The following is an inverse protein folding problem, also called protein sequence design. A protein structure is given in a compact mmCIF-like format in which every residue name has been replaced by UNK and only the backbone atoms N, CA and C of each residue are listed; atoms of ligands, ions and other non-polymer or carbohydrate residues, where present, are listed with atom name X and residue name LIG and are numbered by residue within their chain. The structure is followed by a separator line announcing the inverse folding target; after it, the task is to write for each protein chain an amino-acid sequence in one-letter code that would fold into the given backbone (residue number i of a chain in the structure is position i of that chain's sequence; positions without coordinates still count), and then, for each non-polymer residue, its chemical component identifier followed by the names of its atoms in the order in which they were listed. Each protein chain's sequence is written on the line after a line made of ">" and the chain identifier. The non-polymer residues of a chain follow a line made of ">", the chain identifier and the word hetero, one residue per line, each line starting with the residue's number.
data_IF_792364494976
#
_entry.id   IF_792364494976
#
_cell.length_a   1.000
_cell.length_b   1.000
_cell.length_c   1.000
_cell.angle_alpha   90.00
_cell.angle_beta   90.00
_cell.angle_gamma   90.00
#
_symmetry.space_group_name_H-M   'P 1'
#
loop_
_entity.id
_entity.type
_entity.pdbx_description
1 polymer ?
#
# COMPACT_ATOMS: atom_id res chain seq x y z
N UNK A 1 -9.38 12.26 11.31
CA UNK A 1 -8.15 11.13 12.05
C UNK A 1 -8.66 10.46 10.47
N UNK A 2 -7.80 10.38 9.79
CA UNK A 2 -7.70 9.47 8.05
C UNK A 2 -7.70 8.00 8.63
N UNK A 3 -8.56 7.23 7.60
CA UNK A 3 -8.16 5.70 7.45
C UNK A 3 -6.82 5.76 6.50
N UNK A 4 -6.29 4.43 7.04
CA UNK A 4 -4.70 3.90 6.78
C UNK A 4 -4.82 2.39 6.23
N UNK A 5 -6.08 2.12 5.99
CA UNK A 5 -6.16 0.61 4.92
C UNK A 5 -7.51 0.58 4.70
N UNK A 6 -7.45 -0.24 2.93
CA UNK A 6 -8.77 -0.42 2.59
C UNK A 6 -8.60 -1.78 3.10
N UNK A 7 -9.92 -2.30 2.94
CA UNK A 7 -10.44 -3.54 3.35
C UNK A 7 -11.54 -3.81 2.19
N UNK A 8 -11.18 -5.10 1.14
CA UNK A 8 -11.84 -5.56 0.33
C UNK A 8 -12.25 -7.02 0.88
N UNK A 9 -13.78 -7.04 0.88
CA UNK A 9 -14.42 -8.27 1.25
C UNK A 9 -15.42 -9.07 -0.28
N UNK A 10 -15.00 -10.33 -0.34
CA UNK A 10 -15.66 -11.00 -1.42
C UNK A 10 -16.87 -11.46 -0.89
N UNK A 11 -18.12 -10.97 -2.09
CA UNK A 11 -19.17 -11.28 -1.77
C UNK A 11 -20.04 -12.00 -3.24
N UNK A 12 -20.50 -11.11 -3.83
CA UNK A 12 -21.34 -10.83 -5.21
C UNK A 12 -20.14 -9.61 -6.21
N UNK A 13 -19.14 -10.37 -6.03
CA UNK A 13 -18.13 -9.44 -6.11
C UNK A 13 -17.59 -8.31 -4.60
N UNK A 14 -16.66 -7.60 -4.86
CA UNK A 14 -15.92 -7.03 -3.64
C UNK A 14 -16.50 -5.54 -2.87
N UNK A 15 -16.86 -5.67 -1.98
CA UNK A 15 -17.28 -4.85 -0.94
C UNK A 15 -16.16 -4.26 -0.17
N UNK A 16 -15.73 -3.26 -0.50
CA UNK A 16 -14.39 -1.77 -0.10
C UNK A 16 -15.27 -1.60 1.09
N UNK A 17 -14.50 -1.32 2.31
CA UNK A 17 -14.52 -0.17 3.56
C UNK A 17 -13.05 0.30 3.76
N UNK A 18 -13.19 1.06 4.58
CA UNK A 18 -11.92 2.09 4.93
C UNK A 18 -11.86 1.81 6.57
N UNK A 19 -10.53 1.84 7.13
CA UNK A 19 -9.78 1.62 7.93
C UNK A 19 -9.17 2.43 8.41
N UNK A 20 -9.36 2.30 9.74
CA UNK A 20 -7.97 3.63 10.54
C UNK A 20 -6.75 2.62 10.72
N UNK A 21 -7.13 1.20 10.99
CA UNK A 21 -5.98 0.54 10.97
C UNK A 21 -4.94 0.78 10.08
N UNK A 22 -3.90 1.20 10.28
CA UNK A 22 -2.52 1.32 9.70
C UNK A 22 -1.57 0.39 9.41
N UNK A 23 -0.77 0.58 8.65
CA UNK A 23 -0.33 -0.54 8.44
C UNK A 23 0.71 -1.58 8.83
N UNK A 24 1.70 -1.54 9.72
CA UNK A 24 1.94 -2.40 10.46
C UNK A 24 1.61 -2.99 11.80
N UNK A 25 0.54 -2.03 12.25
CA UNK A 25 -0.42 -2.43 13.46
C UNK A 25 -1.04 -3.62 13.08
N UNK A 26 -1.63 -3.93 11.47
CA UNK A 26 -1.98 -4.81 11.44
C UNK A 26 -1.26 -5.90 11.44
N UNK A 27 0.14 -6.24 10.76
CA UNK A 27 0.20 -7.02 10.13
C UNK A 27 1.21 -8.12 11.75
N UNK A 28 1.16 -7.14 12.73
CA UNK A 28 0.90 -7.98 14.44
C UNK A 28 -0.31 -8.72 14.62
N UNK A 29 -1.56 -8.04 14.31
CA UNK A 29 -2.77 -8.50 14.85
C UNK A 29 -3.55 -9.15 13.45
N UNK A 30 -4.51 -10.21 14.14
CA UNK A 30 -5.12 -11.17 13.34
C UNK A 30 -5.57 -10.40 12.33
N UNK A 31 -5.48 -10.67 11.30
CA UNK A 31 -6.27 -10.51 9.36
C UNK A 31 -7.69 -9.98 9.78
N UNK A 32 -8.24 -11.58 10.05
CA UNK A 32 -9.42 -11.99 10.26
C UNK A 32 -10.13 -11.12 11.02
N UNK A 33 -9.74 -10.38 12.34
CA UNK A 33 -9.96 -9.77 13.53
C UNK A 33 -10.42 -8.68 13.41
N UNK A 34 -9.89 -8.18 12.35
CA UNK A 34 -9.26 -6.48 11.45
C UNK A 34 -10.50 -6.58 10.80
N UNK A 35 -10.91 -7.36 9.65
CA UNK A 35 -11.75 -7.87 8.64
C UNK A 35 -13.43 -7.34 9.34
N UNK A 36 -13.44 -8.57 10.36
CA UNK A 36 -14.94 -8.51 10.85
C UNK A 36 -15.21 -7.81 11.86
N UNK A 37 -13.97 -6.55 12.10
CA UNK A 37 -14.49 -5.55 13.51
C UNK A 37 -15.29 -4.49 11.94
N UNK A 38 -14.35 -4.31 11.26
CA UNK A 38 -14.78 -3.52 9.91
C UNK A 38 -16.09 -3.12 9.32
N UNK A 39 -16.11 -4.42 8.85
CA UNK A 39 -17.50 -4.81 8.44
C UNK A 39 -18.49 -4.75 9.17
N UNK A 40 -18.23 -5.30 10.70
CA UNK A 40 -19.43 -4.69 11.50
C UNK A 40 -19.89 -2.93 11.90
N UNK A 41 -18.61 -2.58 12.07
CA UNK A 41 -18.90 -0.81 12.35
C UNK A 41 -18.92 -0.13 11.70
N UNK A 42 -18.86 -0.31 10.53
CA UNK A 42 -18.77 0.88 8.84
C UNK A 42 -19.53 0.06 7.71
N UNK A 43 -20.15 1.29 6.88
CA UNK A 43 -20.95 0.92 5.90
C UNK A 43 -19.56 1.13 4.46
N UNK A 44 -20.07 0.23 3.19
CA UNK A 44 -18.89 -0.03 2.88
C UNK A 44 -19.10 0.94 1.71
N UNK A 45 -17.40 1.87 1.31
CA UNK A 45 -17.52 2.76 0.67
C UNK A 45 -17.79 2.45 -0.91
N UNK A 46 -17.80 1.38 -1.13
CA UNK A 46 -18.32 0.67 -2.65
C UNK A 46 -18.17 -1.01 -2.93
N UNK A 47 -19.41 -1.04 -3.52
CA UNK A 47 -19.99 -2.48 -2.91
C UNK A 47 -19.99 -3.30 -4.74
N UNK A 48 -19.68 -4.26 -4.61
CA UNK A 48 -20.08 -5.26 -5.63
C UNK A 48 -18.97 -5.33 -7.18
N UNK A 49 -17.90 -4.38 -6.48
CA UNK A 49 -17.13 -4.22 -7.50
C UNK A 49 -16.40 -5.61 -8.28
N UNK A 50 -15.79 -5.72 -9.28
CA UNK A 50 -14.51 -6.49 -9.43
C UNK A 50 -13.33 -6.20 -8.97
N UNK A 51 -12.50 -7.41 -8.88
CA UNK A 51 -11.01 -7.31 -8.29
C UNK A 51 -10.29 -5.84 -8.74
N UNK A 52 -10.72 -5.43 -9.94
CA UNK A 52 -9.73 -4.30 -10.83
C UNK A 52 -10.43 -3.12 -9.73
N UNK A 53 -11.88 -3.34 -9.45
CA UNK A 53 -12.38 -2.14 -8.62
C UNK A 53 -12.11 -1.92 -7.72
N UNK A 54 -11.34 -2.71 -7.08
CA UNK A 54 -10.33 -2.97 -5.33
C UNK A 54 -9.81 -1.70 -5.68
N UNK A 55 -8.72 -2.22 -6.76
CA UNK A 55 -7.70 -1.41 -6.98
C UNK A 55 -8.28 -0.16 -7.16
N UNK A 56 -9.27 0.40 -8.09
CA UNK A 56 -9.45 1.75 -8.01
C UNK A 56 -9.86 2.15 -6.78
N UNK A 57 -10.07 1.79 -5.86
CA UNK A 57 -10.99 2.25 -4.26
C UNK A 57 -9.53 2.10 -3.67
N UNK A 58 -9.06 2.29 -4.09
CA UNK A 58 -7.25 2.36 -3.23
C UNK A 58 -6.78 3.72 -2.91
N UNK A 59 -6.05 4.38 -2.21
CA UNK A 59 -6.04 5.79 -2.22
C UNK A 59 -4.57 5.48 -1.78
N UNK A 60 -3.76 5.23 -2.75
CA UNK A 60 -1.87 5.16 -1.93
C UNK A 60 -1.91 6.34 -1.75
N UNK A 61 -2.17 7.49 -0.93
CA UNK A 61 -1.54 8.37 -0.57
C UNK A 61 -2.06 8.53 1.05
N UNK A 62 -3.53 7.92 1.56
CA UNK A 62 -4.15 7.62 2.17
C UNK A 62 -3.80 5.96 2.95
N UNK A 63 -4.06 5.07 1.99
CA UNK A 63 -3.59 3.40 2.48
C UNK A 63 -2.34 2.88 2.78
N UNK A 64 -2.12 2.43 3.91
CA UNK A 64 -0.61 1.63 4.49
C UNK A 64 -0.83 0.26 3.93
N UNK A 65 -1.74 -0.28 4.08
CA UNK A 65 -2.66 -1.64 4.01
C UNK A 65 -3.69 -1.67 3.08
N UNK A 66 -3.56 -3.04 2.42
CA UNK A 66 -4.73 -3.25 1.76
C UNK A 66 -5.24 -4.78 2.58
N UNK A 67 -6.17 -5.23 3.05
CA UNK A 67 -7.12 -6.85 3.26
C UNK A 67 -7.85 -6.85 2.48
N UNK A 68 -8.06 -8.26 2.08
CA UNK A 68 -8.61 -8.70 0.59
C UNK A 68 -9.25 -9.91 1.36
N UNK A 69 -10.52 -10.24 1.75
CA UNK A 69 -10.90 -11.57 2.25
C UNK A 69 -11.69 -11.85 0.69
N UNK A 70 -11.45 -13.35 0.39
CA UNK A 70 -12.06 -14.04 -0.59
C UNK A 70 -11.41 -15.14 -0.21
N UNK A 71 -12.70 -16.18 -0.94
CA UNK A 71 -12.61 -17.69 -0.36
C UNK A 71 -12.61 -17.94 1.26
N UNK A 72 -12.98 -17.31 2.09
CA UNK A 72 -12.81 -17.47 3.59
C UNK A 72 -11.16 -17.36 3.97
N UNK A 73 -10.41 -17.08 2.97
CA UNK A 73 -8.90 -16.35 3.65
C UNK A 73 -8.98 -15.00 3.43
N UNK A 74 -8.15 -14.25 4.65
CA UNK A 74 -7.70 -13.13 4.74
C UNK A 74 -6.50 -13.09 3.94
N UNK A 75 -6.22 -12.22 2.81
CA UNK A 75 -4.81 -11.78 1.98
C UNK A 75 -4.04 -10.02 2.54
N UNK A 76 -3.27 -10.03 3.04
CA UNK A 76 -2.63 -8.95 3.42
C UNK A 76 -1.57 -8.16 2.56
N UNK A 77 -1.77 -7.06 2.43
CA UNK A 77 -0.73 -6.33 1.28
C UNK A 77 -0.24 -5.07 2.00
N UNK A 78 1.18 -4.59 2.07
CA UNK A 78 1.51 -3.20 2.56
C UNK A 78 1.44 -2.36 0.97
N UNK A 79 1.07 -1.15 1.23
CA UNK A 79 0.77 -0.36 0.10
C UNK A 79 1.90 0.23 0.16
N UNK A 80 2.88 -0.22 -0.59
CA UNK A 80 3.94 0.87 -1.05
C UNK A 80 3.92 1.95 -2.27
N UNK A 81 3.72 3.18 -1.52
CA UNK A 81 3.59 3.87 -2.77
C UNK A 81 5.37 4.65 -2.90
N UNK A 82 5.81 4.76 -4.23
CA UNK A 82 7.45 4.83 -5.01
C UNK A 82 6.80 6.05 -5.75
N UNK A 83 7.07 6.98 -4.31
CA UNK A 83 7.01 8.79 -4.76
C UNK A 83 8.41 9.22 -3.49
N UNK A 84 9.58 9.99 -4.12
CA UNK A 84 10.12 10.45 -3.41
C UNK A 84 9.55 11.61 -2.66
N UNK A 85 9.20 12.22 -1.40
CA UNK A 85 9.03 13.71 -0.79
C UNK A 85 9.67 14.50 -1.39
N UNK A 86 9.28 15.77 -2.23
CA UNK A 86 10.37 16.56 -2.37
C UNK A 86 9.03 17.83 -1.83
N UNK A 87 9.67 19.11 -1.65
CA UNK A 87 8.97 20.60 -1.54
C UNK A 87 8.20 21.26 -2.80
N UNK A 88 8.64 20.19 -3.92
CA UNK A 88 7.49 20.40 -5.21
C UNK A 88 6.79 19.46 -5.87
N UNK A 89 5.88 19.85 -6.18
CA UNK A 89 4.94 18.84 -6.03
C UNK A 89 4.78 17.47 -6.36
N UNK A 90 4.31 16.99 -6.11
CA UNK A 90 3.80 15.10 -6.32
C UNK A 90 3.46 14.93 -7.78
N UNK A 91 4.31 14.38 -8.43
CA UNK A 91 4.44 13.45 -9.69
C UNK A 91 3.94 12.03 -9.85
N UNK A 92 3.97 11.83 -10.49
CA UNK A 92 3.92 10.21 -11.30
C UNK A 92 4.54 9.20 -9.84
N UNK A 93 3.74 8.28 -9.33
CA UNK A 93 4.83 7.25 -8.52
C UNK A 93 3.72 5.96 -8.54
N UNK A 94 4.83 4.89 -8.73
CA UNK A 94 4.28 3.42 -8.83
C UNK A 94 4.00 3.50 -7.21
N UNK A 95 2.90 2.14 -7.30
CA UNK A 95 1.75 1.82 -6.12
C UNK A 95 2.78 0.37 -5.76
N UNK A 96 3.24 -0.39 -4.99
CA UNK A 96 3.44 -1.96 -4.80
C UNK A 96 2.93 -2.22 -3.55
N UNK A 97 2.31 -3.59 -4.22
CA UNK A 97 1.38 -3.88 -3.25
C UNK A 97 2.46 -5.11 -2.70
N UNK A 98 2.73 -5.51 -1.88
CA UNK A 98 3.76 -6.55 -1.10
C UNK A 98 2.54 -7.17 0.02
N UNK A 99 2.62 -8.77 -0.52
CA UNK A 99 2.06 -9.50 0.32
C UNK A 99 2.92 -9.86 2.08
N UNK A 100 2.12 -9.79 2.84
CA UNK A 100 2.56 -9.62 4.41
C UNK A 100 2.27 -10.97 4.64
N UNK A 101 3.61 -11.73 4.45
CA UNK A 101 2.84 -13.33 5.06
C UNK A 101 3.58 -13.80 6.85
N UNK A 102 4.42 -12.62 7.05
CA UNK A 102 4.64 -12.46 8.55
C UNK A 102 4.78 -11.00 8.99
N UNK A 103 5.15 -10.82 10.09
CA UNK A 103 5.27 -9.22 10.77
C UNK A 103 6.29 -8.63 10.52
N UNK A 104 7.53 -9.64 10.89
CA UNK A 104 9.28 -9.44 11.13
C UNK A 104 9.99 -8.94 9.96
N UNK A 105 9.34 -9.23 8.75
CA UNK A 105 9.45 -9.07 7.43
C UNK A 105 8.77 -7.98 6.68
N UNK A 106 7.76 -7.54 7.32
CA UNK A 106 6.59 -6.73 6.51
C UNK A 106 7.53 -5.47 7.59
N UNK A 107 7.88 -5.48 8.48
CA UNK A 107 8.17 -4.27 9.82
C UNK A 107 9.79 -4.01 8.98
N UNK A 108 10.98 -4.78 8.70
CA UNK A 108 11.84 -5.17 8.25
C UNK A 108 11.75 -4.34 6.96
N UNK A 109 11.10 -4.78 5.75
CA UNK A 109 10.76 -3.76 4.57
C UNK A 109 9.85 -2.51 4.62
N UNK A 110 9.29 -2.33 5.64
CA UNK A 110 8.60 -0.46 5.60
C UNK A 110 9.53 -0.15 6.72
N UNK A 111 11.06 -0.33 7.33
CA UNK A 111 11.80 0.57 8.03
C UNK A 111 12.80 0.66 6.59
N UNK A 112 13.12 -0.20 5.91
CA UNK A 112 14.42 0.12 4.48
C UNK A 112 13.45 1.02 3.47
N UNK A 113 12.36 1.10 3.29
CA UNK A 113 11.63 1.82 2.48
C UNK A 113 11.31 2.90 2.51
N UNK A 114 11.07 3.65 4.17
CA UNK A 114 10.57 4.54 4.41
C UNK A 114 12.14 5.45 4.99
N UNK A 115 13.12 4.42 5.43
CA UNK A 115 14.57 4.95 5.42
C UNK A 115 14.90 5.52 3.67
N UNK A 116 14.75 4.91 2.96
CA UNK A 116 15.32 5.18 1.82
C UNK A 116 14.93 7.03 0.58
N UNK A 117 13.21 6.55 1.30
CA UNK A 117 12.42 7.76 0.97
C UNK A 117 12.71 9.13 1.68
N UNK A 118 13.23 8.69 2.81
CA UNK A 118 13.78 10.15 3.92
C UNK A 118 14.69 10.87 3.11
N UNK A 119 15.71 9.89 3.06
CA UNK A 119 17.22 9.94 2.22
C UNK A 119 17.19 10.71 1.11
N UNK A 120 16.51 9.91 0.27
CA UNK A 120 16.57 10.62 -1.60
C UNK A 120 15.50 11.74 -1.57
N UNK A 121 14.73 11.92 -0.75
CA UNK A 121 13.62 12.93 -0.96
C UNK A 121 14.68 14.52 -0.19
N UNK A 122 15.45 14.28 1.17
CA UNK A 122 16.13 15.68 1.08
C UNK A 122 17.08 15.26 0.04
N UNK A 123 18.16 14.43 -0.21
CA UNK A 123 19.01 14.96 -1.37
C UNK A 123 18.31 15.85 -2.63
N UNK A 124 17.16 15.07 -2.95
CA UNK A 124 16.10 16.01 -4.25
C UNK A 124 15.99 17.49 -3.84
N UNK A 125 15.69 17.70 -2.36
CA UNK A 125 15.08 18.54 -1.94
C UNK A 125 16.30 19.70 -1.76
N UNK A 126 17.84 19.38 -1.25
CA UNK A 126 19.05 20.05 -1.42
C UNK A 126 19.47 20.12 -3.27
N UNK A 127 18.96 19.44 -4.21
CA UNK A 127 19.54 19.64 -5.63
C UNK A 127 20.60 18.75 -5.91
N UNK A 128 20.83 17.87 -4.96
CA UNK A 128 21.78 16.29 -5.22
C UNK A 128 21.47 15.87 -5.86
N UNK A 129 19.85 15.51 -6.27
CA UNK A 129 19.39 14.24 -6.79
C UNK A 129 18.55 14.83 -8.02
N UNK A 130 18.16 14.33 -9.13
CA UNK A 130 17.07 14.34 -9.96
C UNK A 130 16.03 13.24 -9.07
N UNK A 131 14.54 13.99 -8.94
CA UNK A 131 13.64 13.26 -8.68
C UNK A 131 13.62 12.41 -9.43
N UNK A 132 13.26 12.04 -11.04
CA UNK A 132 13.06 10.79 -11.50
C UNK A 132 14.25 10.03 -10.66
N UNK A 133 15.68 10.41 -11.34
CA UNK A 133 16.77 9.55 -11.03
C UNK A 133 16.45 8.92 -9.71
N UNK A 134 15.88 9.63 -8.55
CA UNK A 134 15.35 9.03 -7.21
C UNK A 134 14.51 8.03 -6.83
N UNK A 135 13.49 8.39 -8.06
CA UNK A 135 12.26 7.33 -8.17
C UNK A 135 12.76 5.87 -8.79
N UNK A 136 13.54 6.37 -9.87
CA UNK A 136 14.27 4.80 -10.39
C UNK A 136 15.32 3.86 -9.52
N UNK A 137 16.24 4.65 -8.71
CA UNK A 137 16.16 4.24 -7.40
C UNK A 137 15.49 3.34 -6.52
N UNK A 138 14.73 4.32 -6.22
CA UNK A 138 13.57 3.90 -5.10
C UNK A 138 13.21 2.21 -5.38
N UNK A 139 12.26 2.14 -6.88
CA UNK A 139 12.09 1.27 -7.07
C UNK A 139 12.87 -0.20 -7.63
N UNK A 140 14.52 0.29 -7.82
CA UNK A 140 15.25 -0.45 -8.43
C UNK A 140 15.96 -1.36 -6.63
N UNK A 141 15.59 -0.51 -5.91
CA UNK A 141 15.99 -1.09 -4.44
C UNK A 141 14.80 -1.84 -4.05
N UNK A 142 13.72 -1.21 -3.92
CA UNK A 142 12.42 -2.32 -3.59
C UNK A 142 12.54 -3.48 -4.48
N UNK A 143 12.86 -3.57 -5.37
CA UNK A 143 12.95 -4.89 -6.84
C UNK A 143 14.05 -5.91 -6.49
N UNK A 144 14.78 -5.34 -5.40
CA UNK A 144 16.35 -6.40 -5.23
C UNK A 144 16.39 -6.23 -4.00
N UNK A 145 15.34 -6.14 -3.27
CA UNK A 145 15.33 -6.24 -1.87
C UNK A 145 15.35 -7.92 -1.30
N UNK A 146 15.71 -7.95 -0.88
CA UNK A 146 16.20 -9.93 -0.30
C UNK A 146 14.45 -10.24 0.25
N UNK A 147 14.09 -9.63 1.17
CA UNK A 147 12.56 -9.96 1.90
C UNK A 147 11.13 -9.03 0.89
N UNK A 148 12.03 -9.18 -0.52
CA UNK A 148 10.43 -8.51 -1.10
C UNK A 148 10.32 -10.10 -1.64
N UNK A 149 8.68 -10.58 -1.64
CA UNK A 149 7.80 -12.00 -1.53
C UNK A 149 7.78 -11.61 -3.24
N UNK A 150 8.07 -12.93 -4.10
CA UNK A 150 6.93 -13.24 -5.51
C UNK A 150 6.00 -12.98 -5.58
N UNK A 151 5.00 -12.60 -4.82
CA UNK A 151 3.51 -12.74 -5.05
C UNK A 151 3.64 -11.12 -4.84
N UNK A 152 4.45 -9.85 -5.09
CA UNK A 152 4.48 -8.35 -5.18
C UNK A 152 4.08 -7.95 -6.76
N UNK A 153 2.91 -7.07 -6.18
CA UNK A 153 2.26 -6.53 -7.46
C UNK A 153 2.73 -5.08 -7.70
N UNK A 154 3.16 -5.21 -8.97
CA UNK A 154 4.05 -2.94 -8.98
C UNK A 154 2.79 -2.58 -10.21
N UNK A 155 1.86 -1.46 -9.40
CA UNK A 155 0.90 -1.22 -10.29
C UNK A 155 1.72 0.51 -10.78
N UNK A 156 1.85 0.97 -11.84
CA UNK A 156 1.86 1.84 -12.80
C UNK A 156 1.21 2.73 -12.53
N UNK A 157 1.21 4.29 -12.64
CA UNK A 157 0.56 5.70 -12.00
C UNK A 157 -0.54 5.32 -12.60
N UNK A 158 -0.56 4.76 -14.34
CA UNK A 158 -2.07 4.75 -15.12
C UNK A 158 -3.15 4.06 -14.90
N UNK A 159 -2.28 2.76 -13.44
CA UNK A 159 -3.37 1.84 -13.14
C UNK A 159 -4.02 1.55 -11.77
N UNK A 160 -3.67 3.11 -11.07
CA UNK A 160 -4.13 3.47 -9.71
C UNK A 160 -5.24 4.67 -10.20
N UNK A 161 -5.66 5.30 -11.01
CA UNK A 161 -6.26 6.30 -11.25
C UNK A 161 -5.68 7.27 -11.15
N UNK A 162 -6.36 8.49 -11.95
CA UNK A 162 -5.99 10.16 -11.26
C UNK A 162 -5.94 10.40 -10.12
N UNK A 163 -4.81 10.47 -9.67
CA UNK A 163 -4.09 10.79 -8.56
C UNK A 163 -4.12 12.59 -8.07
#
# INVERSE_FOLDING_TARGET
>A
MGHRALVAVERDGFDCYRSQWAGLAVARARPDSVVDRVVTATDPVVTGVPASGVLSALDPRMDEALFVRADGETATYLVCRVAVPSSRADGDSWVVLVPVADAETADRLDCVFRTLKGVLGDAVDAGLLDRAVAVGYLTSALARHPDLPAGTVWLAPEEVGPM
#
